data_IF_372566968910
#
_entry.id   IF_372566968910
#
_cell.length_a   1.000
_cell.length_b   1.000
_cell.length_c   1.000
_cell.angle_alpha   90.00
_cell.angle_beta   90.00
_cell.angle_gamma   90.00
#
_symmetry.space_group_name_H-M   'P 1'
#
loop_
_entity.id
_entity.type
_entity.pdbx_description
1 polymer ?
#
# COMPACT_ATOMS: atom_id res chain seq x y z
N UNK A 1 15.82 19.74 16.96
CA UNK A 1 15.75 19.80 15.25
C UNK A 1 15.67 17.83 15.47
N UNK A 2 14.58 17.52 15.31
CA UNK A 2 14.33 15.96 15.33
C UNK A 2 14.85 15.84 14.52
N UNK A 3 15.34 14.60 13.94
CA UNK A 3 15.72 14.05 12.58
C UNK A 3 14.20 13.03 12.18
N UNK A 4 13.69 14.16 10.35
CA UNK A 4 12.56 13.46 9.93
C UNK A 4 12.69 11.92 9.16
N UNK A 5 13.04 11.15 10.25
CA UNK A 5 12.94 9.61 9.92
C UNK A 5 11.26 9.22 9.12
N UNK A 6 11.62 9.08 7.86
CA UNK A 6 10.97 7.71 7.59
C UNK A 6 11.24 6.74 8.82
N UNK A 7 9.96 6.27 9.57
CA UNK A 7 9.77 5.26 10.03
C UNK A 7 9.87 4.03 10.03
N UNK A 8 9.13 3.80 8.59
CA UNK A 8 9.44 3.15 8.09
C UNK A 8 11.02 2.27 7.46
N UNK A 9 11.67 1.25 7.12
CA UNK A 9 12.70 1.61 7.19
C UNK A 9 12.36 0.96 5.26
N UNK A 10 11.76 0.40 4.72
CA UNK A 10 11.28 0.74 3.42
C UNK A 10 9.67 0.67 3.47
N UNK A 11 8.87 1.52 2.19
CA UNK A 11 7.47 1.08 1.84
C UNK A 11 7.68 -0.21 0.80
N UNK A 12 6.88 -1.25 1.00
CA UNK A 12 6.90 -2.32 -0.19
C UNK A 12 5.34 -2.15 -0.27
N UNK A 13 4.57 -2.93 -1.73
CA UNK A 13 3.61 -2.50 -2.43
C UNK A 13 3.41 -3.24 -3.55
N UNK A 14 2.78 -4.23 -3.44
CA UNK A 14 1.81 -4.99 -4.75
C UNK A 14 1.22 -3.69 -5.33
N UNK A 15 1.52 -3.84 -6.50
CA UNK A 15 0.63 -3.08 -7.92
C UNK A 15 -0.08 -4.53 -9.27
N UNK A 16 -0.77 -3.97 -9.67
CA UNK A 16 -1.37 -4.76 -10.31
C UNK A 16 -2.22 -3.67 -11.51
N UNK A 17 -2.90 -4.87 -12.76
CA UNK A 17 -4.06 -3.50 -13.58
C UNK A 17 -5.21 -3.66 -12.26
N UNK A 18 -6.23 -3.87 -13.50
CA UNK A 18 -7.47 -3.34 -13.18
C UNK A 18 -8.36 -4.46 -11.88
N UNK A 19 -9.17 -4.06 -10.66
CA UNK A 19 -10.22 -4.87 -10.24
C UNK A 19 -10.90 -5.35 -11.03
N UNK A 20 -10.92 -6.75 -11.29
CA UNK A 20 -11.83 -7.44 -12.12
C UNK A 20 -12.78 -8.16 -11.20
N UNK A 21 -14.48 -7.61 -10.59
CA UNK A 21 -14.70 -8.39 -9.81
C UNK A 21 -15.42 -10.00 -10.44
N UNK A 22 -15.67 -11.02 -9.80
CA UNK A 22 -15.63 -12.96 -10.16
C UNK A 22 -16.78 -12.86 -11.40
N UNK A 23 -17.66 -11.90 -11.09
CA UNK A 23 -19.31 -11.58 -12.37
C UNK A 23 -18.54 -10.72 -13.66
N UNK A 24 -17.55 -10.35 -13.59
CA UNK A 24 -16.92 -9.50 -14.56
C UNK A 24 -17.19 -10.27 -16.17
N UNK A 25 -17.58 -9.91 -16.48
CA UNK A 25 -17.84 -10.27 -17.89
C UNK A 25 -16.13 -10.71 -18.79
N UNK A 26 -14.90 -10.05 -18.60
CA UNK A 26 -14.05 -10.79 -19.00
C UNK A 26 -13.14 -11.80 -18.26
N UNK A 27 -13.66 -12.05 -17.08
CA UNK A 27 -13.00 -12.63 -16.54
C UNK A 27 -14.53 -14.12 -15.35
N UNK A 28 -15.42 -13.91 -15.73
CA UNK A 28 -16.31 -14.95 -14.98
C UNK A 28 -16.51 -16.80 -15.82
N UNK A 29 -15.62 -16.55 -16.74
CA UNK A 29 -16.02 -18.10 -17.55
C UNK A 29 -14.89 -19.05 -17.57
N UNK A 30 -13.89 -18.27 -16.68
CA UNK A 30 -12.52 -19.11 -16.27
C UNK A 30 -11.79 -19.09 -14.98
N UNK A 31 -10.79 -19.40 -14.49
CA UNK A 31 -9.61 -19.30 -13.74
C UNK A 31 -9.49 -17.81 -13.05
N UNK A 32 -9.89 -16.90 -14.14
CA UNK A 32 -9.33 -15.40 -13.96
C UNK A 32 -10.44 -14.78 -12.70
N UNK A 33 -11.60 -15.37 -12.37
CA UNK A 33 -12.87 -14.85 -11.58
C UNK A 33 -12.46 -14.87 -10.47
N UNK A 34 -11.21 -15.99 -9.80
CA UNK A 34 -10.83 -16.04 -8.86
C UNK A 34 -9.68 -14.78 -8.46
N UNK A 35 -9.24 -14.22 -9.34
CA UNK A 35 -8.34 -13.44 -9.09
C UNK A 35 -8.14 -11.94 -8.29
N UNK A 36 -9.14 -11.54 -8.27
CA UNK A 36 -9.30 -10.10 -7.50
C UNK A 36 -9.12 -10.67 -5.58
N UNK A 37 -10.47 -11.64 -5.51
CA UNK A 37 -10.61 -12.80 -4.41
C UNK A 37 -8.88 -13.18 -4.04
N UNK A 38 -8.13 -13.83 -4.25
CA UNK A 38 -7.03 -14.07 -3.99
C UNK A 38 -5.94 -13.06 -3.87
N UNK A 39 -6.61 -12.36 -4.31
CA UNK A 39 -5.03 -11.35 -3.92
C UNK A 39 -5.60 -10.39 -3.04
N UNK A 40 -6.57 -10.29 -2.55
CA UNK A 40 -7.25 -9.43 -1.28
C UNK A 40 -6.90 -10.62 -0.12
N UNK A 41 -7.31 -12.03 -0.57
CA UNK A 41 -6.80 -13.31 0.81
C UNK A 41 -5.08 -13.50 0.91
N UNK A 42 -4.32 -13.39 -0.08
CA UNK A 42 -2.90 -12.84 0.06
C UNK A 42 -2.58 -12.07 0.60
N UNK A 43 -3.05 -10.79 0.61
CA UNK A 43 -2.74 -9.27 1.01
C UNK A 43 -3.53 -9.59 2.90
N UNK A 44 -4.00 -10.06 2.99
CA UNK A 44 -4.45 -10.11 4.52
C UNK A 44 -3.35 -11.51 4.92
N UNK A 45 -3.48 -12.06 4.38
CA UNK A 45 -2.41 -13.43 5.03
C UNK A 45 -1.26 -13.39 4.63
N UNK A 46 -0.65 -11.95 4.03
CA UNK A 46 1.27 -11.74 3.91
C UNK A 46 1.31 -10.58 4.32
N UNK A 47 0.38 -9.64 4.75
CA UNK A 47 0.46 -8.04 4.98
C UNK A 47 0.75 -7.27 4.34
N UNK A 48 0.89 -7.24 2.87
CA UNK A 48 0.97 -6.81 1.50
C UNK A 48 0.19 -6.27 1.14
N UNK A 49 0.15 -4.81 1.62
CA UNK A 49 -1.09 -3.91 0.43
C UNK A 49 -1.33 -4.05 -1.15
N UNK A 50 -1.95 -4.12 -1.75
CA UNK A 50 -2.48 -4.13 -3.15
C UNK A 50 -2.81 -2.75 -3.78
N UNK A 51 -2.44 -2.16 -4.69
CA UNK A 51 -3.01 -1.14 -5.64
C UNK A 51 -3.27 -1.17 -6.91
N UNK A 52 -4.48 -1.25 -7.15
CA UNK A 52 -4.73 -1.36 -8.52
C UNK A 52 -5.11 -0.02 -9.21
N UNK A 53 -5.22 -0.01 -10.69
CA UNK A 53 -5.45 0.84 -11.32
C UNK A 53 -6.52 0.75 -12.24
N UNK A 54 -7.32 1.94 -12.31
CA UNK A 54 -8.64 1.84 -12.91
C UNK A 54 -9.13 2.91 -14.01
N UNK A 55 -9.69 2.69 -14.95
CA UNK A 55 -10.71 3.27 -15.99
C UNK A 55 -11.80 3.70 -15.66
N UNK A 56 -12.74 2.83 -14.99
CA UNK A 56 -14.26 3.07 -14.57
C UNK A 56 -14.31 2.10 -13.09
N UNK A 57 -15.31 2.88 -12.13
CA UNK A 57 -15.71 1.55 -10.84
C UNK A 57 -16.69 0.60 -11.72
N UNK A 58 -16.09 -0.80 -10.93
CA UNK A 58 -17.01 -1.79 -11.68
C UNK A 58 -17.99 -2.39 -10.42
N UNK A 59 -18.46 -1.48 -9.93
CA UNK A 59 -19.78 -1.84 -8.73
C UNK A 59 -19.22 -2.23 -7.71
N UNK A 60 -20.18 -2.37 -6.51
CA UNK A 60 -19.94 -2.30 -5.14
C UNK A 60 -18.67 -3.41 -4.31
N UNK A 61 -18.58 -4.42 -5.29
CA UNK A 61 -17.02 -5.55 -4.84
C UNK A 61 -15.79 -4.53 -5.09
N UNK A 62 -15.83 -3.30 -5.91
CA UNK A 62 -14.75 -2.79 -5.97
C UNK A 62 -14.45 -1.90 -4.99
N UNK A 63 -15.92 -0.90 -4.60
CA UNK A 63 -15.66 -0.34 -3.57
C UNK A 63 -15.34 -1.16 -1.79
N UNK A 64 -16.32 -1.97 -1.56
CA UNK A 64 -15.80 -2.81 -0.53
C UNK A 64 -14.27 -3.13 -0.33
N UNK A 65 -13.33 -3.89 -1.82
CA UNK A 65 -11.87 -3.58 -1.77
C UNK A 65 -11.35 -2.56 -0.97
N UNK A 66 -11.56 -1.51 -1.50
CA UNK A 66 -11.17 -0.11 -0.89
C UNK A 66 -11.73 0.13 0.49
N UNK A 67 -12.80 -0.43 0.91
CA UNK A 67 -13.30 -0.09 2.17
C UNK A 67 -12.25 -0.71 3.35
N UNK A 68 -11.95 -1.92 2.72
CA UNK A 68 -11.06 -3.18 3.59
C UNK A 68 -9.88 -2.50 4.25
N UNK A 69 -10.11 -1.25 3.39
CA UNK A 69 -8.11 -0.69 3.82
C UNK A 69 -7.00 -1.38 3.54
N UNK A 70 -7.37 -2.39 2.75
CA UNK A 70 -6.14 -3.17 2.18
C UNK A 70 -5.72 -3.24 0.68
N UNK A 71 -6.49 -2.53 -0.20
CA UNK A 71 -6.83 -2.23 -1.26
C UNK A 71 -6.77 -0.48 -1.42
N UNK A 72 -5.45 -0.33 -2.49
CA UNK A 72 -6.13 1.02 -2.78
C UNK A 72 -5.90 1.09 -4.38
N UNK A 73 -6.48 2.20 -5.01
CA UNK A 73 -6.18 2.81 -6.10
C UNK A 73 -6.14 4.06 -6.70
N UNK A 74 -5.60 3.84 -8.10
CA UNK A 74 -5.47 5.55 -9.38
C UNK A 74 -5.93 4.96 -10.35
N UNK A 75 -5.69 6.42 -11.24
CA UNK A 75 -5.98 6.00 -12.49
C UNK A 75 -5.20 5.53 -13.29
N UNK A 76 -5.73 4.57 -14.74
CA UNK A 76 -5.06 4.19 -15.82
C UNK A 76 -5.68 5.00 -16.72
N UNK A 77 -4.62 4.94 -17.29
CA UNK A 77 -5.40 5.96 -18.82
C UNK A 77 -4.72 5.31 -19.75
N UNK A 78 -5.79 4.75 -21.05
CA UNK A 78 -5.53 4.14 -21.95
C UNK A 78 -4.88 4.57 -23.10
N UNK A 79 -3.65 5.37 -22.80
CA UNK A 79 -3.23 5.98 -23.70
C UNK A 79 -2.67 5.55 -25.06
N UNK A 80 -2.15 4.02 -25.71
CA UNK A 80 -2.24 3.43 -26.37
C UNK A 80 -3.46 3.61 -27.60
N UNK A 81 -4.54 3.52 -27.39
CA UNK A 81 -6.09 3.27 -27.65
C UNK A 81 -6.61 5.03 -27.54
N UNK A 82 -6.35 5.77 -26.96
CA UNK A 82 -6.80 7.20 -27.06
C UNK A 82 -5.52 8.38 -26.64
N UNK A 83 -5.86 9.07 -26.93
CA UNK A 83 -5.10 10.41 -26.60
C UNK A 83 -5.40 11.29 -25.51
N UNK A 84 -4.50 11.48 -25.13
CA UNK A 84 -4.67 12.16 -23.60
C UNK A 84 -5.60 13.72 -23.91
N UNK A 85 -6.99 13.55 -23.25
CA UNK A 85 -7.15 14.54 -22.53
C UNK A 85 -7.91 14.85 -21.32
N UNK A 86 -7.40 16.28 -20.59
CA UNK A 86 -7.33 16.27 -19.34
C UNK A 86 -8.86 16.38 -18.72
N UNK A 87 -9.86 16.87 -19.46
CA UNK A 87 -11.35 16.85 -18.95
C UNK A 87 -11.87 14.96 -18.75
N UNK A 88 -11.23 14.07 -20.00
CA UNK A 88 -11.31 12.87 -19.81
C UNK A 88 -10.87 12.37 -18.42
N UNK A 89 -9.45 12.33 -18.18
CA UNK A 89 -8.63 12.47 -17.32
C UNK A 89 -9.13 12.35 -15.99
N UNK A 90 -9.93 14.04 -15.95
CA UNK A 90 -10.41 14.49 -14.63
C UNK A 90 -11.47 13.58 -14.30
N UNK A 91 -12.24 12.99 -15.58
CA UNK A 91 -13.76 12.67 -15.13
C UNK A 91 -13.33 11.02 -14.20
N UNK A 92 -12.46 10.78 -14.71
CA UNK A 92 -11.85 8.79 -14.18
C UNK A 92 -11.45 9.27 -12.64
N UNK A 93 -10.43 10.38 -12.30
CA UNK A 93 -10.19 10.85 -11.32
C UNK A 93 -11.20 11.10 -10.21
N UNK A 94 -12.61 11.59 -10.76
CA UNK A 94 -13.62 12.16 -10.08
C UNK A 94 -14.28 10.67 -9.66
N UNK A 95 -14.42 9.62 -10.50
CA UNK A 95 -15.26 8.39 -10.38
C UNK A 95 -14.00 7.82 -9.56
N UNK A 96 -13.34 7.17 -10.14
CA UNK A 96 -12.19 6.34 -9.09
C UNK A 96 -12.16 6.90 -7.06
N UNK A 97 -12.26 8.70 -6.78
CA UNK A 97 -11.99 9.70 -5.79
C UNK A 97 -13.48 8.94 -4.91
N UNK A 98 -14.28 9.25 -5.31
CA UNK A 98 -15.98 8.47 -5.12
C UNK A 98 -15.78 7.52 -4.45
N UNK A 99 -15.39 6.42 -5.33
CA UNK A 99 -15.05 5.38 -4.92
C UNK A 99 -14.56 4.98 -3.98
N UNK A 100 -12.96 5.28 -3.61
CA UNK A 100 -12.11 5.28 -2.90
C UNK A 100 -12.02 6.08 -1.49
N UNK A 101 -12.58 7.38 -1.37
CA UNK A 101 -12.90 8.20 -0.50
C UNK A 101 -11.72 8.72 -0.38
N UNK A 102 -11.02 9.25 -0.63
CA UNK A 102 -9.81 9.48 -1.17
C UNK A 102 -9.50 10.13 -2.57
N UNK A 103 -8.32 11.83 -2.39
CA UNK A 103 -7.50 11.95 -3.45
C UNK A 103 -6.51 10.87 -3.98
N UNK A 104 -6.80 11.04 -5.61
CA UNK A 104 -6.23 10.03 -6.33
C UNK A 104 -4.87 11.23 -7.23
N UNK A 105 -3.96 10.83 -6.74
CA UNK A 105 -2.68 11.17 -7.09
C UNK A 105 -1.68 11.06 -7.95
N UNK A 106 -1.76 9.60 -8.76
CA UNK A 106 -1.21 8.47 -8.84
C UNK A 106 -1.69 8.35 -10.73
N UNK A 107 -1.18 7.74 -11.36
CA UNK A 107 -1.58 7.01 -12.37
C UNK A 107 -0.49 5.87 -12.87
N UNK A 108 -1.08 4.92 -13.79
CA UNK A 108 -0.51 4.26 -14.75
C UNK A 108 -0.45 4.56 -16.05
N UNK A 109 0.59 4.64 -17.00
CA UNK A 109 0.04 4.96 -18.57
C UNK A 109 0.22 3.79 -19.12
N UNK A 110 -1.04 3.51 -19.69
CA UNK A 110 -1.66 2.59 -20.82
C UNK A 110 -0.47 2.42 -22.06
N UNK A 111 0.00 1.57 -22.04
CA UNK A 111 1.27 0.61 -22.77
C UNK A 111 2.62 1.10 -22.58
N UNK A 112 2.66 2.38 -21.51
CA UNK A 112 3.37 2.69 -20.98
C UNK A 112 3.87 3.98 -21.75
N UNK A 113 3.26 4.88 -22.56
CA UNK A 113 3.17 6.22 -23.39
C UNK A 113 2.98 7.16 -22.21
N UNK A 114 4.55 7.77 -22.14
CA UNK A 114 4.50 8.69 -21.46
C UNK A 114 4.26 10.30 -21.90
N UNK A 115 4.31 10.45 -23.19
CA UNK A 115 4.60 11.82 -24.07
C UNK A 115 3.56 12.45 -23.88
N UNK A 116 2.68 12.41 -22.76
CA UNK A 116 1.65 13.41 -22.06
C UNK A 116 1.98 13.65 -20.23
N UNK A 117 3.43 13.46 -19.89
CA UNK A 117 3.65 13.57 -18.73
C UNK A 117 3.40 15.09 -18.16
N UNK A 118 4.07 15.98 -19.17
CA UNK A 118 3.55 17.18 -19.19
C UNK A 118 2.87 18.09 -19.10
N UNK A 119 1.50 17.38 -19.68
CA UNK A 119 -0.19 17.68 -19.78
C UNK A 119 -0.76 17.51 -19.00
N UNK A 120 -0.04 16.26 -17.85
CA UNK A 120 -0.90 16.26 -16.62
C UNK A 120 -1.14 17.36 -15.74
N UNK A 121 -2.67 17.40 -14.69
CA UNK A 121 -2.93 18.21 -14.08
C UNK A 121 -1.83 17.97 -12.87
N UNK A 122 -1.32 19.13 -12.05
CA UNK A 122 -0.14 19.58 -10.95
C UNK A 122 -0.72 18.76 -10.19
N UNK A 123 -1.73 18.55 -9.47
CA UNK A 123 -1.96 17.27 -8.21
C UNK A 123 -1.78 15.67 -8.85
N UNK A 124 -1.02 15.49 -10.06
CA UNK A 124 -0.63 14.36 -10.38
C UNK A 124 0.75 14.40 -10.00
N UNK A 125 1.20 13.80 -8.78
CA UNK A 125 2.27 13.74 -8.27
C UNK A 125 3.63 12.34 -8.55
N UNK A 126 2.84 10.79 -9.19
CA UNK A 126 3.22 10.00 -9.26
C UNK A 126 3.21 9.41 -10.93
N UNK A 127 3.46 8.58 -11.23
CA UNK A 127 3.35 7.68 -13.11
C UNK A 127 3.70 6.42 -12.68
N UNK A 128 3.19 5.56 -13.38
CA UNK A 128 3.88 3.98 -13.12
C UNK A 128 3.82 3.98 -14.90
N UNK A 129 4.99 3.53 -15.53
CA UNK A 129 5.34 3.48 -16.97
C UNK A 129 4.89 2.17 -17.16
N UNK A 130 5.08 1.44 -18.40
CA UNK A 130 5.28 -0.13 -19.31
C UNK A 130 6.48 -0.15 -19.37
N UNK A 131 7.84 1.21 -19.14
CA UNK A 131 8.90 0.47 -19.25
C UNK A 131 9.66 -0.56 -18.16
N UNK A 132 10.06 -0.94 -18.64
CA UNK A 132 11.25 -2.25 -18.13
C UNK A 132 12.35 -0.98 -17.88
N UNK A 133 12.61 -1.27 -17.22
CA UNK A 133 14.06 -0.50 -16.55
C UNK A 133 15.55 -1.48 -15.91
N UNK A 134 15.75 -2.80 -17.27
CA UNK A 134 16.90 -3.39 -16.99
C UNK A 134 18.09 -2.73 -16.48
N UNK A 135 18.22 -1.40 -16.66
CA UNK A 135 18.86 -0.07 -17.37
C UNK A 135 20.03 0.31 -16.27
N UNK A 136 20.08 0.10 -15.17
CA UNK A 136 20.92 0.84 -13.69
C UNK A 136 21.95 -0.16 -13.97
N UNK A 137 23.16 -0.58 -14.69
CA UNK A 137 24.23 -0.94 -14.36
C UNK A 137 25.12 -1.49 -13.04
N UNK A 138 24.55 -0.75 -12.29
CA UNK A 138 25.34 -0.48 -10.78
C UNK A 138 23.75 -0.33 -9.65
N UNK A 139 22.54 -0.74 -9.92
CA UNK A 139 21.82 -0.62 -8.53
C UNK A 139 21.96 -1.99 -7.85
N UNK A 140 22.03 -1.58 -6.79
CA UNK A 140 22.02 -3.05 -5.71
C UNK A 140 20.41 -3.24 -5.56
N UNK A 141 19.48 -2.33 -5.69
CA UNK A 141 18.26 -3.32 -5.24
C UNK A 141 17.86 -1.97 -6.19
N UNK A 142 15.92 -3.11 -6.81
CA UNK A 142 14.98 -1.85 -7.68
C UNK A 142 13.73 -1.33 -6.76
N UNK A 143 14.56 -0.06 -6.23
CA UNK A 143 14.01 0.51 -5.39
C UNK A 143 13.99 2.18 -6.37
N UNK A 144 13.01 3.19 -6.11
CA UNK A 144 12.63 3.93 -6.18
C UNK A 144 13.43 5.32 -5.48
N UNK A 145 13.25 5.58 -4.52
CA UNK A 145 14.56 5.76 -3.77
C UNK A 145 15.12 5.49 -2.20
N UNK A 146 16.08 6.21 -1.30
CA UNK A 146 16.86 5.29 -0.55
C UNK A 146 18.59 5.13 -1.05
N UNK A 147 19.48 4.49 0.05
CA UNK A 147 20.62 4.33 -0.61
C UNK A 147 21.03 3.14 -1.76
N UNK A 148 22.14 3.26 -2.78
CA UNK A 148 22.32 2.40 -3.39
C UNK A 148 21.03 2.48 -4.77
N UNK A 149 19.79 3.42 -4.93
CA UNK A 149 19.53 3.86 -5.87
C UNK A 149 20.21 3.63 -7.24
N UNK A 150 19.72 3.69 -8.60
CA UNK A 150 20.95 3.87 -9.42
C UNK A 150 21.13 5.05 -9.98
N UNK A 151 20.42 6.09 -9.28
CA UNK A 151 20.76 7.26 -9.40
C UNK A 151 20.99 7.84 -8.11
N UNK A 152 22.25 8.81 -8.04
CA UNK A 152 23.48 9.19 -6.78
C UNK A 152 22.81 10.07 -5.83
N UNK A 153 20.93 9.78 -5.30
CA UNK A 153 20.68 10.47 -4.36
C UNK A 153 21.22 9.30 -3.07
N UNK A 154 22.00 10.65 -2.08
CA UNK A 154 21.75 10.41 -0.97
C UNK A 154 20.86 10.52 -0.07
N UNK A 155 20.67 10.13 0.62
CA UNK A 155 19.42 10.32 1.54
C UNK A 155 18.52 11.49 2.13
N UNK A 156 19.40 12.70 1.70
CA UNK A 156 19.07 13.84 1.18
C UNK A 156 18.97 14.40 0.05
N UNK A 157 18.94 13.97 -1.07
CA UNK A 157 18.39 14.28 -2.42
C UNK A 157 17.33 13.88 -2.29
N UNK A 158 16.38 15.31 -3.56
CA UNK A 158 15.08 15.56 -3.73
C UNK A 158 14.68 14.38 -4.53
N UNK A 159 13.98 13.56 -4.60
CA UNK A 159 13.53 13.42 -5.81
C UNK A 159 12.24 13.94 -6.77
N UNK A 160 13.22 14.24 -8.04
CA UNK A 160 12.40 15.13 -8.72
C UNK A 160 11.24 14.24 -9.05
N UNK A 161 10.01 15.24 -9.80
CA UNK A 161 9.11 15.01 -10.00
C UNK A 161 8.78 14.23 -11.45
N UNK A 162 9.90 14.70 -12.30
CA UNK A 162 10.09 13.97 -13.29
C UNK A 162 10.81 12.23 -13.55
N UNK A 163 11.10 12.18 -12.35
CA UNK A 163 11.41 10.64 -11.79
C UNK A 163 10.12 10.00 -11.46
N UNK A 164 9.57 10.65 -10.28
CA UNK A 164 8.40 10.13 -10.49
C UNK A 164 7.37 9.71 -11.35
N UNK A 165 6.80 10.34 -12.31
CA UNK A 165 5.95 10.17 -13.78
C UNK A 165 6.53 9.39 -14.29
N UNK A 166 7.52 8.65 -14.64
CA UNK A 166 8.10 8.18 -16.01
C UNK A 166 8.78 6.37 -14.97
N UNK A 167 8.98 6.57 -14.32
CA UNK A 167 9.30 5.39 -13.29
C UNK A 167 8.70 4.31 -13.67
N UNK A 168 9.49 2.66 -14.20
CA UNK A 168 9.17 1.93 -14.18
C UNK A 168 8.53 1.07 -12.63
N UNK A 169 7.63 0.34 -12.71
CA UNK A 169 7.54 -0.49 -11.39
C UNK A 169 8.73 -1.21 -11.51
N UNK A 170 8.95 -2.05 -9.78
CA UNK A 170 10.42 -2.11 -9.69
C UNK A 170 10.58 -3.29 -9.75
N UNK A 171 9.94 -4.05 -9.54
CA UNK A 171 9.90 -5.84 -9.82
C UNK A 171 8.63 -5.97 -10.97
N UNK A 172 8.80 -7.13 -11.73
CA UNK A 172 7.98 -7.89 -12.87
C UNK A 172 8.00 -8.81 -13.23
N UNK A 173 7.99 -9.42 -11.73
CA UNK A 173 7.74 -10.90 -11.44
C UNK A 173 7.28 -11.91 -12.10
N UNK A 174 5.96 -11.54 -12.75
CA UNK A 174 5.33 -12.27 -13.61
C UNK A 174 6.27 -12.39 -15.55
N UNK A 175 6.30 -11.31 -15.78
CA UNK A 175 7.09 -10.87 -17.29
C UNK A 175 8.44 -11.27 -16.86
N UNK A 176 9.63 -11.87 -15.68
CA UNK A 176 10.53 -12.86 -15.92
C UNK A 176 9.88 -14.17 -16.05
N UNK A 177 8.87 -14.75 -15.39
CA UNK A 177 8.44 -16.24 -15.97
C UNK A 177 8.15 -16.39 -17.32
N UNK A 178 7.31 -15.24 -17.86
CA UNK A 178 6.88 -14.75 -19.38
C UNK A 178 8.33 -15.02 -20.51
N UNK A 179 9.19 -13.71 -19.73
CA UNK A 179 9.80 -13.48 -21.08
C UNK A 179 11.32 -13.59 -20.75
N UNK A 180 11.70 -14.02 -19.15
CA UNK A 180 12.96 -14.41 -19.17
C UNK A 180 13.25 -16.00 -18.57
N UNK A 181 12.28 -16.16 -19.48
CA UNK A 181 11.92 -18.23 -18.95
C UNK A 181 12.41 -18.33 -17.16
N UNK A 182 12.50 -17.64 -16.53
CA UNK A 182 12.67 -17.85 -15.11
C UNK A 182 11.80 -18.34 -14.59
N UNK A 183 11.51 -20.08 -13.48
CA UNK A 183 11.33 -20.83 -12.82
C UNK A 183 10.42 -20.24 -12.02
N UNK A 184 9.21 -20.00 -11.89
CA UNK A 184 8.13 -19.49 -10.84
C UNK A 184 9.54 -19.25 -9.32
N UNK A 185 9.98 -20.35 -8.63
CA UNK A 185 10.22 -20.51 -7.56
C UNK A 185 12.14 -19.19 -7.86
N UNK A 186 12.42 -19.48 -8.49
CA UNK A 186 13.77 -18.67 -9.51
C UNK A 186 13.15 -17.25 -8.84
N UNK A 187 12.39 -16.89 -9.96
CA UNK A 187 11.76 -15.77 -9.95
C UNK A 187 11.22 -14.95 -8.45
N UNK A 188 10.73 -15.88 -8.26
CA UNK A 188 10.70 -15.54 -6.20
C UNK A 188 11.22 -15.48 -5.18
N UNK A 189 12.46 -16.32 -5.67
CA UNK A 189 13.90 -15.75 -4.73
C UNK A 189 14.45 -14.23 -4.73
N UNK A 190 13.73 -14.05 -6.29
CA UNK A 190 14.97 -12.86 -6.96
C UNK A 190 13.81 -11.53 -6.41
N UNK A 191 12.96 -12.32 -6.35
CA UNK A 191 11.90 -10.71 -5.41
C UNK A 191 12.01 -10.70 -4.29
N UNK A 192 12.44 -11.72 -3.39
CA UNK A 192 12.55 -11.73 -2.23
C UNK A 192 14.11 -10.93 -1.89
N UNK A 193 15.40 -11.32 -2.55
CA UNK A 193 16.31 -10.93 -2.65
C UNK A 193 16.22 -9.28 -3.18
N UNK A 194 15.53 -8.36 -3.61
CA UNK A 194 15.03 -6.96 -3.68
C UNK A 194 14.77 -6.74 -3.05
N UNK A 195 13.61 -7.27 -2.25
CA UNK A 195 12.90 -6.76 -1.12
C UNK A 195 13.90 -6.31 -0.13
N UNK A 196 14.79 -7.27 0.14
CA UNK A 196 15.91 -7.31 1.51
C UNK A 196 16.61 -5.98 1.03
N UNK A 197 17.14 -5.95 0.02
CA UNK A 197 17.72 -5.32 -0.24
C UNK A 197 17.21 -4.21 -0.40
N UNK A 198 16.08 -3.75 -0.83
CA UNK A 198 15.11 -2.71 -0.64
C UNK A 198 15.22 -2.14 0.86
N UNK A 199 15.10 -2.80 1.99
CA UNK A 199 14.60 -2.86 3.15
C UNK A 199 15.80 -1.94 3.79
N UNK A 200 17.22 -3.04 3.25
CA UNK A 200 18.60 -2.31 3.74
C UNK A 200 18.65 -1.30 3.55
N UNK A 201 18.47 -0.34 1.94
CA UNK A 201 18.43 0.71 2.00
C UNK A 201 17.46 1.97 2.00
N UNK A 202 16.74 1.46 2.93
CA UNK A 202 15.30 2.35 3.11
C UNK A 202 14.77 3.18 2.15
N UNK A 203 14.35 2.03 1.20
CA UNK A 203 13.61 2.18 -0.44
C UNK A 203 12.08 2.24 -0.02
N UNK A 204 11.79 2.15 -1.38
CA UNK A 204 10.73 1.91 -2.25
C UNK A 204 10.37 0.57 -2.89
N UNK A 205 9.57 -0.31 -2.95
CA UNK A 205 9.62 -1.54 -3.92
C UNK A 205 8.22 -1.53 -4.20
N UNK A 206 8.10 -1.48 -5.63
CA UNK A 206 6.77 -2.03 -6.26
C UNK A 206 6.75 -3.05 -7.18
N UNK A 207 6.16 -4.22 -7.14
CA UNK A 207 6.12 -5.40 -7.93
C UNK A 207 4.75 -5.62 -8.87
N UNK A 208 5.02 -5.15 -10.16
CA UNK A 208 4.09 -5.64 -11.11
C UNK A 208 3.28 -6.69 -12.04
N UNK A 209 2.34 -7.20 -11.26
CA UNK A 209 1.83 -8.12 -12.05
C UNK A 209 0.69 -8.23 -12.86
N UNK A 210 0.38 -8.45 -13.74
CA UNK A 210 -1.21 -8.96 -14.34
C UNK A 210 -1.80 -10.20 -13.91
N UNK A 211 -2.48 -9.97 -13.16
CA UNK A 211 -3.36 -11.47 -12.24
C UNK A 211 -4.03 -12.01 -13.03
N UNK A 212 -4.55 -11.39 -14.27
CA UNK A 212 -5.75 -11.89 -15.29
C UNK A 212 -5.32 -12.51 -16.50
N UNK A 213 -3.59 -11.88 -16.40
CA UNK A 213 -3.19 -12.62 -17.54
C UNK A 213 -2.97 -14.36 -17.89
N UNK A 214 -3.40 -14.63 -19.07
CA UNK A 214 -2.59 -16.01 -19.44
C UNK A 214 -1.49 -15.96 -20.86
N UNK A 215 -0.62 -16.26 -20.54
CA UNK A 215 0.37 -16.38 -21.55
C UNK A 215 0.94 -18.12 -21.40
N UNK A 216 0.92 -18.16 -23.12
CA UNK A 216 1.71 -18.75 -23.72
C UNK A 216 3.10 -18.99 -24.43
N UNK A 217 3.78 -19.81 -23.23
CA UNK A 217 5.08 -19.63 -23.48
C UNK A 217 5.61 -20.55 -24.47
N UNK A 218 7.01 -20.10 -25.21
CA UNK A 218 7.21 -20.80 -26.34
C UNK A 218 7.29 -22.65 -26.70
N UNK A 219 6.84 -23.12 -25.65
CA UNK A 219 6.97 -24.76 -25.50
C UNK A 219 5.36 -25.09 -25.19
N UNK A 220 4.16 -23.98 -25.61
CA UNK A 220 3.14 -24.40 -25.66
C UNK A 220 2.41 -24.41 -23.98
N UNK A 221 3.05 -24.15 -22.83
CA UNK A 221 2.75 -24.69 -21.76
C UNK A 221 2.12 -22.86 -20.78
N UNK A 222 0.64 -22.86 -20.68
CA UNK A 222 0.03 -22.28 -20.15
C UNK A 222 0.25 -20.98 -18.72
N UNK A 223 0.99 -20.23 -18.38
CA UNK A 223 1.08 -19.80 -17.38
C UNK A 223 -0.15 -18.63 -16.79
N UNK A 224 -0.90 -19.06 -16.07
CA UNK A 224 -2.22 -18.46 -15.64
C UNK A 224 -1.70 -17.62 -14.46
N UNK A 225 -1.33 -15.90 -14.33
CA UNK A 225 -1.04 -15.04 -13.56
C UNK A 225 -1.68 -15.80 -12.18
N UNK A 226 -3.20 -15.92 -11.79
CA UNK A 226 -3.93 -16.25 -11.05
C UNK A 226 -3.16 -17.64 -9.93
N UNK A 227 -2.49 -18.47 -10.87
CA UNK A 227 -1.92 -19.97 -10.25
C UNK A 227 -0.35 -19.51 -9.71
N UNK A 228 0.48 -18.41 -10.04
CA UNK A 228 1.45 -17.91 -9.37
C UNK A 228 2.18 -16.14 -8.34
N UNK A 229 0.27 -16.13 -8.14
CA UNK A 229 0.59 -15.33 -7.63
C UNK A 229 0.91 -15.71 -5.79
N UNK A 230 0.44 -16.28 -5.47
CA UNK A 230 0.70 -16.38 -3.91
C UNK A 230 2.31 -16.87 -3.63
N UNK A 231 3.15 -17.47 -4.22
CA UNK A 231 4.76 -17.36 -4.60
C UNK A 231 5.30 -15.68 -4.58
N UNK A 232 4.28 -14.84 -5.12
CA UNK A 232 5.35 -13.61 -5.24
C UNK A 232 4.56 -13.26 -3.73
N UNK A 233 3.65 -13.39 -3.10
CA UNK A 233 3.67 -12.50 -2.29
C UNK A 233 3.96 -13.31 -1.04
N UNK A 234 4.41 -14.36 -1.33
CA UNK A 234 5.02 -15.11 -0.12
C UNK A 234 6.83 -14.53 0.25
N UNK A 235 7.22 -14.21 -1.56
CA UNK A 235 8.86 -13.63 -1.48
C UNK A 235 8.89 -12.29 -1.06
N UNK A 236 7.73 -11.43 -1.00
CA UNK A 236 7.37 -10.14 -0.78
C UNK A 236 7.57 -10.55 0.78
N UNK A 237 7.07 -10.88 1.57
CA UNK A 237 6.86 -10.76 2.94
C UNK A 237 8.25 -11.78 3.67
N UNK A 238 8.95 -12.67 2.65
CA UNK A 238 9.98 -13.50 2.89
C UNK A 238 11.38 -12.40 3.42
N UNK A 239 11.26 -11.46 2.20
CA UNK A 239 12.12 -10.62 2.10
C UNK A 239 12.06 -9.17 2.90
N UNK A 240 11.08 -9.21 3.12
CA UNK A 240 10.46 -8.19 4.72
C UNK A 240 10.77 -8.45 6.16
N UNK A 241 10.61 -9.80 6.24
CA UNK A 241 10.59 -10.02 7.43
C UNK A 241 11.68 -10.48 8.36
N UNK A 242 13.03 -10.08 7.13
CA UNK A 242 14.14 -10.61 7.91
C UNK A 242 15.27 -9.52 8.53
N UNK A 243 14.40 -8.54 8.37
CA UNK A 243 15.31 -6.95 8.91
C UNK A 243 14.37 -5.76 8.63
N UNK A 244 13.25 -5.54 9.02
CA UNK A 244 12.84 -3.99 8.73
C UNK A 244 11.46 -3.64 9.42
N UNK A 245 11.03 -2.32 9.60
CA UNK A 245 9.70 -1.50 9.68
C UNK A 245 9.52 -1.18 8.12
N UNK A 246 8.09 -1.83 7.72
CA UNK A 246 7.44 -1.79 6.39
C UNK A 246 6.41 -0.48 6.52
N UNK A 247 6.40 0.20 5.73
CA UNK A 247 4.81 0.99 5.54
C UNK A 247 3.91 0.48 4.94
N UNK A 248 2.92 0.28 5.15
CA UNK A 248 1.41 -0.41 4.91
C UNK A 248 0.94 0.93 4.26
N UNK A 249 1.57 1.89 3.17
CA UNK A 249 0.67 2.26 2.31
C UNK A 249 0.33 1.99 1.02
N UNK A 250 -0.71 2.17 0.15
CA UNK A 250 -0.91 1.73 -1.35
C UNK A 250 0.20 2.67 -2.15
N UNK A 251 -0.04 2.60 -2.61
CA UNK A 251 0.95 3.14 -4.11
C UNK A 251 0.57 4.56 -4.09
N UNK A 252 -0.44 5.00 -3.97
CA UNK A 252 -0.96 6.29 -4.05
C UNK A 252 -0.88 7.25 -2.91
N UNK A 253 -0.91 6.83 -1.86
CA UNK A 253 -0.19 7.18 -0.19
C UNK A 253 1.54 7.07 -0.24
N UNK A 254 1.97 5.74 -0.92
CA UNK A 254 3.53 6.36 -0.99
C UNK A 254 3.94 7.11 -1.51
N UNK A 255 3.09 7.76 -2.71
CA UNK A 255 3.73 8.81 -3.46
C UNK A 255 3.77 10.32 -2.66
N UNK A 256 2.20 10.45 -2.32
CA UNK A 256 1.71 11.30 -1.44
C UNK A 256 2.89 11.79 -0.20
N UNK A 257 3.08 10.49 0.37
CA UNK A 257 3.95 10.56 1.88
C UNK A 257 5.36 11.26 1.49
N UNK A 258 5.95 11.02 0.02
CA UNK A 258 7.25 11.37 -0.56
C UNK A 258 7.19 12.41 -0.44
N UNK A 259 6.21 13.24 -0.99
CA UNK A 259 6.16 14.81 -1.65
C UNK A 259 5.78 15.42 -0.31
N UNK A 260 5.00 15.34 0.43
CA UNK A 260 4.95 15.44 2.09
C UNK A 260 5.83 15.57 2.65
N UNK A 261 6.70 14.68 2.84
CA UNK A 261 7.96 14.65 3.66
C UNK A 261 9.01 15.57 3.03
N UNK A 262 9.31 15.85 2.10
CA UNK A 262 10.15 16.60 0.81
C UNK A 262 10.05 18.13 1.49
N UNK A 263 8.48 18.16 1.54
CA UNK A 263 7.83 19.59 1.43
C UNK A 263 8.34 20.29 2.74
N UNK A 264 8.68 19.29 3.81
CA UNK A 264 9.05 20.13 5.61
C UNK A 264 10.67 20.64 5.12
N UNK A 265 10.58 21.71 6.07
CA UNK A 265 11.76 21.84 6.45
C UNK A 265 12.89 21.66 7.10
N UNK A 266 11.43 21.75 8.44
CA UNK A 266 12.58 21.86 9.51
C UNK A 266 11.27 21.14 10.60
N UNK A 267 11.72 20.69 11.67
CA UNK A 267 10.39 20.71 12.44
C UNK A 267 11.58 20.83 14.31
N UNK A 268 10.34 21.37 14.74
CA UNK A 268 11.36 21.75 16.43
C UNK A 268 9.33 20.70 17.42
N UNK A 269 9.90 19.86 18.88
CA UNK A 269 9.00 19.70 19.44
C UNK A 269 9.41 20.11 21.23
N UNK A 270 8.47 20.66 20.92
CA UNK A 270 8.32 20.90 22.98
C UNK A 270 7.61 20.58 23.64
N UNK A 271 7.82 20.72 24.57
CA UNK A 271 7.31 20.07 25.77
C UNK A 271 6.70 21.26 26.56
N UNK A 272 5.44 21.84 27.04
CA UNK A 272 4.92 22.71 27.70
C UNK A 272 4.97 22.80 29.28
N UNK A 273 4.67 21.05 29.70
CA UNK A 273 4.13 20.80 30.19
C UNK A 273 4.39 19.02 30.96
N UNK A 274 3.88 18.39 32.01
CA UNK A 274 3.71 16.92 31.67
C UNK A 274 2.66 16.57 30.93
N UNK A 275 2.29 17.28 30.21
CA UNK A 275 0.32 16.70 29.63
C UNK A 275 0.68 16.89 28.27
N UNK A 276 1.18 18.06 27.96
CA UNK A 276 1.16 18.22 26.47
C UNK A 276 2.72 18.78 25.58
N UNK A 277 2.34 17.87 24.17
CA UNK A 277 3.69 18.56 22.91
C UNK A 277 3.21 19.50 22.64
N UNK A 278 4.12 20.19 22.01
CA UNK A 278 3.60 21.33 20.88
C UNK A 278 4.47 21.24 19.64
N UNK A 279 3.80 20.71 18.74
CA UNK A 279 5.10 20.47 17.17
C UNK A 279 4.82 21.44 16.42
N UNK A 280 6.19 22.23 16.00
CA UNK A 280 5.90 23.18 15.19
C UNK A 280 6.76 22.37 13.66
N UNK A 281 6.01 22.66 12.71
CA UNK A 281 6.85 22.20 11.42
C UNK A 281 6.56 23.50 11.03
N UNK A 282 7.77 23.87 9.83
CA UNK A 282 7.90 24.65 8.60
C UNK A 282 7.97 23.64 7.27
N UNK A 283 7.37 24.49 6.36
CA UNK A 283 7.40 23.48 5.08
C UNK A 283 7.46 24.75 4.11
N UNK A 284 8.14 24.55 2.49
CA UNK A 284 8.32 25.37 1.67
C UNK A 284 7.59 25.07 0.28
N UNK A 285 7.05 23.94 0.44
CA UNK A 285 6.25 23.17 -1.19
C UNK A 285 7.78 23.40 -2.31
N UNK A 286 8.64 22.17 -1.86
CA UNK A 286 9.80 22.23 -2.71
C UNK A 286 9.74 22.27 -3.93
N UNK A 287 8.63 21.68 -4.63
CA UNK A 287 8.24 21.36 -5.94
C UNK A 287 7.16 22.37 -6.50
N UNK A 288 6.84 22.55 -7.61
CA UNK A 288 5.79 23.23 -8.39
C UNK A 288 4.61 22.44 -8.96
N UNK A 289 4.14 21.46 -7.42
CA UNK A 289 2.86 20.96 -7.92
C UNK A 289 2.14 21.06 -6.82
N UNK A 290 0.55 20.68 -6.82
CA UNK A 290 -0.92 20.84 -6.48
C UNK A 290 -0.40 19.81 -4.89
N UNK A 291 0.08 20.07 -3.71
CA UNK A 291 -0.25 20.00 -2.35
C UNK A 291 -1.49 19.78 -1.56
N UNK A 292 -2.55 20.71 -2.20
CA UNK A 292 -3.76 20.60 -1.72
C UNK A 292 -4.56 19.24 -1.44
N UNK A 293 -3.82 18.58 -2.09
CA UNK A 293 -4.53 17.12 -2.33
C UNK A 293 -3.85 15.55 -1.77
N UNK A 294 -2.92 16.20 -1.19
CA UNK A 294 -2.07 15.34 -0.48
C UNK A 294 -3.08 15.61 1.34
N UNK A 295 -3.47 13.76 0.85
CA UNK A 295 -4.09 13.59 2.51
C UNK A 295 -3.22 12.25 2.99
N UNK A 296 -2.17 11.88 2.63
CA UNK A 296 -1.43 11.20 3.68
C UNK A 296 -0.41 11.55 4.27
N UNK A 297 -0.84 11.41 6.20
CA UNK A 297 -0.44 11.28 7.11
C UNK A 297 1.48 11.46 7.23
N UNK A 298 2.47 12.27 7.87
CA UNK A 298 3.79 12.10 7.59
C UNK A 298 3.97 11.79 8.55
N UNK A 299 4.94 10.76 9.11
CA UNK A 299 5.41 10.27 10.83
C UNK A 299 6.45 11.01 11.32
N UNK A 300 6.48 11.70 12.16
CA UNK A 300 7.36 11.98 12.95
C UNK A 300 7.59 11.59 14.20
N UNK A 301 9.17 10.85 14.32
CA UNK A 301 9.69 10.05 15.58
C UNK A 301 10.03 11.58 16.55
N UNK A 302 9.38 11.02 18.18
CA UNK A 302 10.14 11.78 18.53
C UNK A 302 10.29 10.84 20.17
N UNK A 303 11.15 10.98 20.96
CA UNK A 303 11.80 10.15 21.89
C UNK A 303 10.94 10.51 23.02
N UNK A 304 10.70 9.14 23.31
CA UNK A 304 9.45 8.44 24.13
C UNK A 304 9.63 9.20 25.70
N UNK A 305 11.10 9.71 25.65
CA UNK A 305 10.96 10.58 27.12
C UNK A 305 10.40 11.95 27.38
N UNK A 306 10.02 12.09 26.40
CA UNK A 306 9.21 13.44 26.25
C UNK A 306 7.70 13.47 26.96
N UNK A 307 7.38 12.02 27.03
CA UNK A 307 5.83 11.76 27.23
C UNK A 307 5.96 11.51 29.06
N UNK A 308 6.45 11.93 29.56
CA UNK A 308 6.50 11.68 31.08
C UNK A 308 6.41 10.49 31.11
N UNK A 309 5.84 9.39 31.14
CA UNK A 309 5.26 7.94 31.60
C UNK A 309 3.98 8.38 31.10
N UNK A 310 3.39 8.92 30.34
CA UNK A 310 2.06 8.80 29.73
C UNK A 310 2.09 7.58 28.47
N UNK A 311 0.96 6.83 28.13
CA UNK A 311 0.84 6.05 27.50
C UNK A 311 -0.53 5.96 26.97
N UNK A 312 -1.05 7.77 27.08
CA UNK A 312 -2.18 7.69 26.27
C UNK A 312 -1.57 8.97 25.45
N UNK A 313 -2.80 9.38 24.50
CA UNK A 313 -2.90 10.59 24.08
C UNK A 313 -4.48 11.04 23.84
N UNK A 314 -5.06 12.12 22.99
CA UNK A 314 -5.67 12.07 21.84
C UNK A 314 -5.96 11.88 20.79
N UNK A 315 -6.66 11.51 20.06
CA UNK A 315 -6.56 11.09 18.64
C UNK A 315 -7.31 12.45 17.90
N UNK A 316 -6.78 13.39 16.60
CA UNK A 316 -7.43 14.13 16.07
C UNK A 316 -7.28 14.40 15.05
N UNK A 317 -8.34 14.85 13.80
CA UNK A 317 -7.77 14.77 12.24
C UNK A 317 -6.64 15.29 12.16
N UNK A 318 -5.55 16.07 12.97
CA UNK A 318 -4.19 16.43 12.55
C UNK A 318 -3.69 15.33 13.09
N UNK A 319 -3.32 14.55 14.16
CA UNK A 319 -2.71 13.35 14.24
C UNK A 319 -4.10 12.35 14.64
N UNK A 320 -3.74 11.61 13.80
CA UNK A 320 -4.94 11.05 13.88
C UNK A 320 -4.34 9.02 14.19
N UNK A 321 -3.34 9.31 14.36
CA UNK A 321 -2.68 8.16 15.13
C UNK A 321 -1.20 8.03 15.80
N UNK A 322 -0.79 7.31 17.06
CA UNK A 322 0.42 7.04 17.42
C UNK A 322 1.04 5.73 17.57
N UNK A 323 2.04 5.74 17.61
CA UNK A 323 2.88 4.36 18.02
C UNK A 323 3.88 4.77 18.97
N UNK A 324 4.31 3.19 19.29
CA UNK A 324 5.46 3.10 20.48
C UNK A 324 6.78 2.31 19.58
N UNK A 325 7.66 2.83 18.88
CA UNK A 325 8.78 1.61 18.91
C UNK A 325 10.21 1.99 19.53
N UNK A 326 10.19 0.62 20.53
CA UNK A 326 11.79 0.91 21.37
C UNK A 326 11.18 2.23 22.53
N UNK A 327 12.17 3.29 22.01
CA UNK A 327 12.27 4.50 22.62
C UNK A 327 11.51 5.75 22.03
N UNK A 328 11.20 5.33 21.14
CA UNK A 328 10.34 6.41 20.16
C UNK A 328 9.27 6.29 20.22
N UNK A 329 8.32 7.48 20.40
CA UNK A 329 6.99 7.96 19.83
C UNK A 329 7.25 8.53 18.32
N UNK A 330 6.18 7.61 17.93
CA UNK A 330 6.36 7.97 16.29
C UNK A 330 4.78 8.21 15.98
N UNK A 331 4.28 9.94 15.92
CA UNK A 331 3.02 9.89 15.73
C UNK A 331 2.80 10.55 14.25
N UNK A 332 1.62 10.13 13.96
CA UNK A 332 1.84 10.29 12.03
C UNK A 332 0.26 11.44 12.19
N UNK A 333 0.82 12.24 11.45
CA UNK A 333 0.33 13.92 11.56
C UNK A 333 -0.02 14.30 10.21
N UNK A 334 -1.41 15.02 9.69
CA UNK A 334 -1.78 15.83 8.38
C UNK A 334 -1.12 16.90 8.77
N UNK A 335 -0.81 17.15 7.66
CA UNK A 335 0.05 18.91 7.09
C UNK A 335 -1.18 19.58 6.60
N UNK A 336 -0.81 21.03 6.92
CA UNK A 336 -2.01 21.64 6.27
C UNK A 336 -0.84 22.69 5.37
N UNK A 337 -1.05 21.71 4.09
CA UNK A 337 0.00 22.34 2.77
C UNK A 337 -0.73 24.08 2.40
N UNK A 338 -1.79 24.85 3.71
CA UNK A 338 -1.95 26.10 3.00
C UNK A 338 -1.21 27.17 3.57
N UNK A 339 -0.23 26.26 4.52
CA UNK A 339 0.25 27.59 5.16
C UNK A 339 2.00 26.71 5.65
N UNK A 340 2.77 28.05 5.67
CA UNK A 340 3.93 27.72 5.25
C UNK A 340 4.92 27.25 6.96
N UNK A 341 4.12 27.91 7.56
CA UNK A 341 4.19 27.00 9.15
C UNK A 341 2.69 26.69 9.59
N UNK A 342 3.13 25.64 10.82
CA UNK A 342 2.12 25.13 11.50
C UNK A 342 2.31 24.71 13.19
N UNK A 343 1.81 25.03 13.66
CA UNK A 343 1.91 24.29 15.10
C UNK A 343 0.95 23.28 15.37
N UNK A 344 1.37 21.86 16.45
CA UNK A 344 0.10 20.53 16.59
C UNK A 344 0.36 20.43 17.72
N UNK A 345 -1.06 20.83 18.45
CA UNK A 345 -0.77 20.55 20.01
C UNK A 345 -1.41 19.03 20.26
N UNK A 346 -0.66 18.07 21.11
CA UNK A 346 -0.58 16.66 21.28
C UNK A 346 -1.04 16.41 22.75
N UNK A 347 -2.20 16.51 23.20
CA UNK A 347 -2.94 15.76 24.59
C UNK A 347 -2.44 14.47 24.89
N UNK A 348 -1.04 14.58 26.03
CA UNK A 348 -1.19 13.40 26.53
C UNK A 348 -1.49 12.68 27.65
N UNK A 349 -2.91 13.60 28.27
CA UNK A 349 -3.68 13.02 29.04
C UNK A 349 -5.23 12.17 27.94
N UNK A 350 -4.84 11.82 26.80
CA UNK A 350 -6.37 11.56 26.05
C UNK A 350 -6.23 9.72 26.70
N UNK A 351 -7.58 9.50 26.13
CA UNK A 351 -8.41 8.45 25.99
C UNK A 351 -8.07 7.20 25.65
N UNK A 352 -6.76 7.42 24.23
CA UNK A 352 -6.60 6.57 23.17
C UNK A 352 -4.93 6.07 23.57
N UNK A 353 -4.77 4.36 23.62
CA UNK A 353 -3.87 4.06 24.43
C UNK A 353 -2.98 4.15 23.06
N UNK A 354 -1.51 4.62 23.35
CA UNK A 354 -0.29 4.37 22.37
C UNK A 354 -0.06 3.06 22.56
N UNK A 355 -0.40 2.12 21.31
CA UNK A 355 0.00 0.98 20.95
C UNK A 355 1.06 0.86 20.09
N UNK A 356 2.23 -0.43 20.93
CA UNK A 356 4.09 -1.09 20.57
C UNK A 356 3.33 -1.58 19.02
N UNK A 357 4.55 -1.07 18.36
CA UNK A 357 4.46 -1.29 16.52
C UNK A 357 4.28 -2.93 16.94
N UNK A 358 5.40 -3.64 17.96
CA UNK A 358 5.30 -5.37 18.11
C UNK A 358 4.15 -5.52 18.19
N UNK A 359 3.06 -5.51 18.84
CA UNK A 359 2.07 -5.87 19.05
C UNK A 359 1.24 -6.26 18.12
N UNK A 360 1.88 -7.45 17.32
CA UNK A 360 1.15 -7.76 16.41
C UNK A 360 -0.67 -8.41 16.51
N UNK A 361 -1.22 -7.76 15.31
CA UNK A 361 -2.67 -8.96 14.97
C UNK A 361 -2.87 -10.21 15.39
N UNK A 362 -3.25 -10.40 16.11
CA UNK A 362 -3.48 -12.25 16.28
C UNK A 362 -5.03 -12.64 16.12
N UNK A 363 -5.54 -13.23 15.98
CA UNK A 363 -6.74 -13.90 15.16
C UNK A 363 -6.85 -15.06 16.40
N UNK A 364 -8.10 -15.19 17.29
CA UNK A 364 -8.41 -16.65 17.52
C UNK A 364 -9.96 -16.94 17.43
N UNK A 365 -10.36 -18.20 17.23
CA UNK A 365 -11.92 -18.66 17.31
C UNK A 365 -12.13 -18.65 18.98
N UNK A 366 -13.39 -18.03 18.94
CA UNK A 366 -13.70 -18.11 20.26
C UNK A 366 -15.20 -19.21 19.93
N UNK A 367 -14.63 -20.67 20.27
CA UNK A 367 -16.05 -21.43 20.36
C UNK A 367 -16.10 -21.68 19.01
N UNK A 368 -17.24 -21.92 18.27
CA UNK A 368 -17.58 -22.34 16.86
C UNK A 368 -18.17 -21.36 16.50
N UNK A 369 -18.34 -20.04 16.86
CA UNK A 369 -19.07 -18.81 16.46
C UNK A 369 -18.86 -17.83 16.16
N UNK A 370 -17.97 -17.50 16.86
CA UNK A 370 -16.95 -15.74 16.50
C UNK A 370 -15.29 -15.99 16.25
N UNK A 371 -14.74 -15.18 15.47
CA UNK A 371 -13.34 -14.81 15.42
C UNK A 371 -12.86 -13.68 16.41
N UNK A 372 -11.82 -13.78 17.29
CA UNK A 372 -11.45 -12.84 18.06
C UNK A 372 -10.33 -12.02 17.44
N UNK A 373 -10.06 -10.67 17.50
CA UNK A 373 -9.43 -10.10 17.29
C UNK A 373 -8.03 -9.36 18.52
N UNK A 374 -7.09 -9.19 18.36
CA UNK A 374 -6.38 -8.62 19.66
C UNK A 374 -6.58 -7.34 19.66
N UNK A 375 -7.02 -6.73 18.88
CA UNK A 375 -7.27 -5.51 18.19
C UNK A 375 -8.66 -5.22 17.36
N UNK A 376 -9.09 -3.66 18.09
CA UNK A 376 -9.85 -3.39 17.00
C UNK A 376 -9.94 -3.97 15.57
N UNK A 377 -10.58 -4.45 15.03
CA UNK A 377 -10.15 -4.62 13.13
C UNK A 377 -11.11 -4.24 12.24
N UNK A 378 -11.12 -4.60 10.79
CA UNK A 378 -12.22 -4.66 9.93
C UNK A 378 -12.10 -6.13 9.50
N UNK A 379 -13.26 -7.20 8.97
CA UNK A 379 -12.84 -8.40 8.83
C UNK A 379 -13.56 -8.54 7.39
N UNK A 380 -13.24 -9.56 6.77
CA UNK A 380 -13.18 -10.33 5.69
C UNK A 380 -12.97 -11.83 5.80
N UNK A 381 -14.64 -12.19 5.37
CA UNK A 381 -14.75 -14.02 5.31
C UNK A 381 -14.74 -14.32 4.17
N UNK A 382 -13.80 -14.95 4.12
CA UNK A 382 -13.11 -15.85 2.45
C UNK A 382 -14.14 -17.23 2.86
N UNK A 383 -14.19 -18.22 1.61
CA UNK A 383 -14.27 -19.50 1.41
C UNK A 383 -13.73 -20.33 0.53
N UNK A 384 -13.12 -21.18 0.57
CA UNK A 384 -13.04 -22.13 -0.85
C UNK A 384 -13.46 -23.59 -0.79
N UNK A 385 -14.13 -24.05 -1.85
CA UNK A 385 -14.78 -25.46 -1.98
C UNK A 385 -13.39 -26.85 -1.86
N UNK A 386 -14.13 -27.21 -0.78
CA UNK A 386 -13.35 -28.30 -0.56
C UNK A 386 -12.77 -29.25 -1.57
N UNK A 387 -11.52 -29.47 -1.81
CA UNK A 387 -10.37 -30.13 -3.32
C UNK A 387 -10.48 -28.96 -4.17
N UNK A 388 -10.45 -28.17 -3.92
CA UNK A 388 -10.60 -26.80 -5.24
C UNK A 388 -9.91 -26.63 -5.15
N UNK A 389 -9.10 -25.60 -6.19
CA UNK A 389 -7.35 -25.16 -6.47
C UNK A 389 -7.08 -24.24 -5.42
N UNK A 390 -6.24 -24.18 -4.67
CA UNK A 390 -5.75 -23.23 -3.71
C UNK A 390 -6.20 -21.84 -3.93
N UNK A 391 -6.06 -20.92 -4.73
CA UNK A 391 -6.65 -19.80 -5.49
C UNK A 391 -7.82 -20.02 -5.74
N UNK A 392 -8.81 -20.65 -6.03
CA UNK A 392 -10.29 -20.63 -6.09
C UNK A 392 -11.02 -19.99 -5.05
N UNK A 393 -10.55 -19.01 -4.32
CA UNK A 393 -11.09 -18.16 -3.33
C UNK A 393 -12.16 -17.41 -3.42
N UNK A 394 -13.43 -17.35 -2.95
CA UNK A 394 -14.57 -16.16 -2.71
C UNK A 394 -14.78 -15.69 -1.65
N UNK A 395 -14.96 -14.26 -1.62
CA UNK A 395 -15.26 -13.73 -0.50
C UNK A 395 -17.05 -14.07 -0.33
N UNK A 396 -17.26 -13.91 0.76
CA UNK A 396 -18.40 -14.50 1.83
C UNK A 396 -19.01 -13.03 2.08
N UNK A 397 -18.77 -12.23 2.97
CA UNK A 397 -18.93 -10.68 3.35
C UNK A 397 -17.42 -10.34 4.03
N UNK A 398 -17.85 -8.97 4.13
CA UNK A 398 -17.19 -7.70 4.62
C UNK A 398 -17.65 -7.29 5.89
N UNK A 399 -17.05 -7.08 7.15
CA UNK A 399 -17.42 -5.89 8.10
C UNK A 399 -16.42 -5.16 8.36
N UNK A 400 -17.04 -3.89 7.95
CA UNK A 400 -16.57 -2.25 7.56
C UNK A 400 -16.25 -2.38 8.83
N UNK A 401 -16.73 -2.31 10.23
CA UNK A 401 -16.62 -1.56 11.36
C UNK A 401 -15.51 -2.12 12.23
N UNK A 402 -14.70 -1.15 12.48
CA UNK A 402 -13.73 -1.40 13.34
C UNK A 402 -14.46 -2.37 14.87
N UNK A 403 -14.24 -3.69 14.63
CA UNK A 403 -14.52 -4.17 15.95
C UNK A 403 -13.28 -5.16 16.68
N UNK A 404 -13.74 -5.95 18.32
CA UNK A 404 -12.14 -6.98 18.42
C UNK A 404 -13.18 -8.34 18.27
N UNK A 405 -14.41 -7.92 17.87
CA UNK A 405 -15.20 -9.39 17.20
C UNK A 405 -15.88 -9.38 16.29
N UNK A 406 -15.86 -10.28 15.64
CA UNK A 406 -16.82 -10.59 14.06
C UNK A 406 -17.79 -12.05 14.34
N UNK A 407 -18.90 -12.41 14.48
CA UNK A 407 -19.51 -13.38 14.56
C UNK A 407 -20.06 -13.79 13.05
N UNK A 408 -19.33 -15.36 13.45
CA UNK A 408 -19.38 -15.67 12.19
C UNK A 408 -21.39 -16.08 11.75
N UNK A 409 -21.51 -16.08 10.25
CA UNK A 409 -22.60 -16.40 9.56
C UNK A 409 -22.44 -18.03 9.99
N UNK A 410 -23.94 -18.15 9.58
CA UNK A 410 -23.82 -20.09 9.45
C UNK A 410 -23.21 -20.31 8.39
N UNK A 411 -22.07 -20.97 8.19
CA UNK A 411 -21.28 -21.63 7.50
C UNK A 411 -21.78 -22.76 6.47
N UNK A 412 -21.73 -23.17 5.45
CA UNK A 412 -21.98 -24.39 4.40
C UNK A 412 -21.22 -25.27 4.69
N UNK A 413 -21.40 -26.76 4.76
CA UNK A 413 -20.72 -27.61 4.40
C UNK A 413 -20.36 -28.38 3.28
N UNK A 414 -18.84 -28.10 3.31
CA UNK A 414 -18.03 -28.46 1.64
C UNK A 414 -17.42 -27.32 1.25
N UNK A 415 -17.20 -26.75 2.34
CA UNK A 415 -16.00 -25.21 1.83
C UNK A 415 -15.21 -25.56 3.17
N UNK A 416 -13.90 -24.99 2.93
CA UNK A 416 -12.93 -24.48 3.75
C UNK A 416 -13.23 -22.81 4.42
N UNK A 417 -13.21 -22.24 5.61
CA UNK A 417 -13.06 -20.59 5.66
C UNK A 417 -12.14 -20.22 6.14
N UNK A 418 -11.98 -19.17 6.01
CA UNK A 418 -10.93 -17.96 6.81
C UNK A 418 -11.38 -16.76 6.58
N UNK A 419 -10.93 -16.34 7.54
CA UNK A 419 -11.01 -14.97 8.39
C UNK A 419 -9.82 -13.93 8.18
N UNK A 420 -10.40 -13.05 7.61
CA UNK A 420 -8.89 -11.80 7.20
C UNK A 420 -9.39 -10.91 7.93
N UNK A 421 -8.38 -9.63 8.85
CA UNK A 421 -8.45 -9.28 9.62
C UNK A 421 -7.52 -7.50 9.45
N UNK A 422 -7.60 -7.02 9.86
CA UNK A 422 -6.88 -5.35 9.05
C UNK A 422 -7.37 -4.49 10.34
N UNK A 423 -6.21 -4.23 11.21
CA UNK A 423 -7.06 -3.56 12.31
C UNK A 423 -6.50 -1.87 11.75
N UNK A 424 -6.10 -0.70 12.76
CA UNK A 424 -6.09 0.70 12.36
C UNK A 424 -4.94 1.23 12.07
N UNK A 425 -3.35 0.33 12.56
CA UNK A 425 -2.36 0.56 12.16
C UNK A 425 -2.28 -0.29 10.47
N UNK A 426 -3.41 -0.46 10.11
CA UNK A 426 -2.98 -1.33 8.81
C UNK A 426 -2.22 -2.47 8.48
N UNK A 427 -1.94 -3.34 9.91
CA UNK A 427 -1.98 -4.60 10.23
C UNK A 427 -3.40 -5.76 9.77
N UNK A 428 -2.43 -6.38 9.17
CA UNK A 428 -3.59 -7.55 8.66
C UNK A 428 -2.89 -8.77 8.63
N UNK A 429 -3.86 -10.03 9.20
CA UNK A 429 -3.22 -11.22 9.18
C UNK A 429 -4.84 -11.71 8.89
N UNK A 430 -4.13 -13.23 8.89
CA UNK A 430 -5.58 -14.16 8.58
C UNK A 430 -5.39 -15.69 9.43
N UNK A 431 -6.92 -16.29 9.71
CA UNK A 431 -7.29 -17.53 10.39
C UNK A 431 -7.66 -18.59 9.51
N UNK A 432 -7.68 -19.64 9.69
CA UNK A 432 -8.19 -20.81 8.81
C UNK A 432 -9.31 -21.39 9.90
N UNK A 433 -11.11 -21.70 9.63
CA UNK A 433 -11.67 -21.43 10.78
C UNK A 433 -12.13 -22.96 10.54
#
# INVERSE_FOLDING_TARGET
>A
MCAHANCADATIVQVTDQYFPADHRFVRDDSRQFSAAWAEFLAFRYDIPVHVFEQEVKGDAFEDFLETGRGGASVYYPSCFKEFGVEAFNSIVAEIESAYGKSVSTLSYGCGKTTYADSLPKYVLGGRSSGFSPGIKNASAITWYGAGHGTNLTENEEVAHTDLLVRAAGGRYYTDIQRTKMGVSAAADYVETQVEQTMKNGGFYTNFMHWHDYYKNPNDSLIEGVTVMEPLFKAIFDGNSKNGRNSKLDYNEAVEYLYAKQAIDSVSVTTFDDKSLEIDIWKSKKQDRDYSRIDTPVTISITSDMLYGNTNINYSDEVPSAFLYGSELLLNVVLDFSKEHETIEVDLKGADKITPIENNLVLSLEGQISVYATNEAKFVLFRRKKDAKDYAVEVVEREQSFSEKYNLPNLEDGYDYFCGAIDKRRQSTLIEL
#
